data_IF_296697553039
#
_entry.id   IF_296697553039
#
_cell.length_a   1.000
_cell.length_b   1.000
_cell.length_c   1.000
_cell.angle_alpha   90.00
_cell.angle_beta   90.00
_cell.angle_gamma   90.00
#
_symmetry.space_group_name_H-M   'P 1'
#
loop_
_entity.id
_entity.type
_entity.pdbx_description
1 polymer ?
#
# COMPACT_ATOMS: atom_id res chain seq x y z
N UNK A 1 18.81 23.50 -30.43
CA UNK A 1 18.94 24.18 -29.11
C UNK A 1 19.09 23.04 -28.41
N UNK A 2 20.25 22.66 -27.14
CA UNK A 2 20.03 21.95 -26.18
C UNK A 2 18.93 21.94 -24.94
N UNK A 3 18.45 20.85 -24.68
CA UNK A 3 17.67 20.91 -23.72
C UNK A 3 18.17 20.05 -22.69
N UNK A 4 17.95 21.18 -21.43
CA UNK A 4 18.88 20.93 -20.09
C UNK A 4 17.45 20.08 -19.15
N UNK A 5 17.33 19.05 -19.01
CA UNK A 5 16.74 18.15 -18.35
C UNK A 5 16.77 17.88 -17.34
N UNK A 6 16.23 18.96 -16.01
CA UNK A 6 16.28 19.04 -14.66
C UNK A 6 15.47 18.13 -13.77
N UNK A 7 15.51 16.65 -14.18
CA UNK A 7 14.70 15.98 -13.42
C UNK A 7 13.71 14.73 -13.91
N UNK A 8 13.66 13.92 -13.48
CA UNK A 8 12.76 12.54 -13.81
C UNK A 8 11.84 12.82 -14.94
N UNK A 9 10.85 13.66 -14.31
CA UNK A 9 9.34 14.08 -15.00
C UNK A 9 9.90 14.64 -16.41
N UNK A 10 10.55 15.33 -16.17
CA UNK A 10 11.43 16.19 -17.50
C UNK A 10 11.83 15.59 -18.55
N UNK A 11 12.73 14.67 -18.10
CA UNK A 11 13.43 13.43 -18.81
C UNK A 11 12.39 12.46 -19.41
N UNK A 12 11.17 11.89 -19.00
CA UNK A 12 9.93 11.35 -19.31
C UNK A 12 9.45 12.09 -20.30
N UNK A 13 9.07 13.61 -20.54
CA UNK A 13 8.34 14.19 -21.27
C UNK A 13 9.28 14.55 -22.62
N UNK A 14 10.64 14.50 -22.69
CA UNK A 14 11.42 14.60 -23.57
C UNK A 14 11.72 13.24 -24.24
N UNK A 15 12.00 12.41 -23.53
CA UNK A 15 12.23 10.93 -24.26
C UNK A 15 10.64 10.75 -25.12
N UNK A 16 9.61 11.05 -24.33
CA UNK A 16 8.12 10.52 -25.14
C UNK A 16 8.10 11.30 -26.22
N UNK A 17 8.54 12.30 -26.17
CA UNK A 17 8.77 13.45 -27.38
C UNK A 17 10.04 13.12 -28.66
N UNK A 18 10.92 13.00 -27.97
CA UNK A 18 12.36 13.01 -28.87
C UNK A 18 12.66 11.18 -28.99
N UNK A 19 12.86 10.49 -28.35
CA UNK A 19 13.02 8.84 -28.08
C UNK A 19 11.68 8.47 -27.98
N UNK A 20 10.77 8.05 -28.23
CA UNK A 20 9.90 7.08 -27.41
C UNK A 20 10.05 5.66 -27.61
N UNK A 21 11.24 5.44 -28.25
CA UNK A 21 11.31 3.67 -27.99
C UNK A 21 12.10 3.38 -26.33
N UNK A 22 12.93 4.13 -26.77
CA UNK A 22 13.84 4.68 -25.16
C UNK A 22 12.83 4.69 -23.93
N UNK A 23 11.90 5.65 -24.07
CA UNK A 23 10.63 5.67 -22.96
C UNK A 23 9.88 4.41 -22.64
N UNK A 24 9.85 3.55 -24.27
CA UNK A 24 8.90 2.09 -23.58
C UNK A 24 10.24 1.00 -23.16
N UNK A 25 11.47 1.25 -23.73
CA UNK A 25 12.18 0.47 -22.84
C UNK A 25 12.27 0.54 -21.56
N UNK A 26 12.55 2.29 -20.98
CA UNK A 26 12.45 2.58 -19.50
C UNK A 26 11.20 2.14 -18.49
N UNK A 27 10.09 2.06 -19.07
CA UNK A 27 9.01 1.43 -18.73
C UNK A 27 8.85 0.22 -18.53
N UNK A 28 9.71 -1.17 -19.25
CA UNK A 28 9.51 -2.11 -18.96
C UNK A 28 10.91 -2.66 -18.31
N UNK A 29 11.60 -1.63 -18.17
CA UNK A 29 12.81 -1.85 -17.06
C UNK A 29 12.21 -1.16 -15.76
N UNK A 30 11.84 -0.41 -15.47
CA UNK A 30 10.62 -0.36 -14.28
C UNK A 30 9.85 -1.00 -14.08
N UNK A 31 9.20 -1.59 -14.69
CA UNK A 31 8.29 -2.65 -14.73
C UNK A 31 9.09 -4.06 -14.66
N UNK A 32 9.83 -4.42 -15.15
CA UNK A 32 10.20 -6.03 -14.59
C UNK A 32 10.96 -5.17 -13.18
N UNK A 33 11.38 -4.56 -12.62
CA UNK A 33 11.76 -4.28 -11.36
C UNK A 33 10.70 -4.13 -10.02
N UNK A 34 9.73 -4.05 -10.92
CA UNK A 34 8.36 -3.57 -9.54
C UNK A 34 7.96 -4.92 -9.40
N UNK A 35 7.89 -6.00 -10.41
CA UNK A 35 7.08 -6.87 -10.83
C UNK A 35 7.39 -7.92 -9.53
N UNK A 36 9.08 -8.23 -9.05
CA UNK A 36 9.26 -9.39 -7.95
C UNK A 36 8.27 -8.69 -6.48
N UNK A 37 8.63 -7.25 -6.16
CA UNK A 37 8.01 -7.08 -4.92
C UNK A 37 6.42 -7.17 -5.12
N UNK A 38 6.03 -6.58 -6.15
CA UNK A 38 4.27 -6.96 -6.06
C UNK A 38 4.14 -8.47 -6.08
N UNK A 39 4.44 -9.36 -6.53
CA UNK A 39 4.66 -10.62 -6.57
C UNK A 39 4.32 -11.05 -4.66
N UNK A 40 5.60 -10.80 -4.49
CA UNK A 40 6.05 -11.05 -2.74
C UNK A 40 4.81 -10.66 -2.32
N UNK A 41 4.63 -9.45 -2.08
CA UNK A 41 3.34 -8.45 -1.57
C UNK A 41 2.05 -9.57 -1.61
N UNK A 42 1.93 -9.83 -2.87
CA UNK A 42 0.63 -10.90 -3.26
C UNK A 42 0.45 -12.12 -2.36
N UNK A 43 1.80 -12.68 -1.48
CA UNK A 43 2.27 -13.66 -0.83
C UNK A 43 2.02 -13.19 0.63
N UNK A 44 1.91 -12.38 0.88
CA UNK A 44 1.64 -12.18 2.76
C UNK A 44 0.03 -11.46 2.53
N UNK A 45 -0.57 -11.97 1.67
CA UNK A 45 -2.06 -11.72 1.84
C UNK A 45 -2.58 -12.81 2.18
N UNK A 46 -3.26 -13.14 3.23
CA UNK A 46 -3.88 -14.81 3.45
C UNK A 46 -5.17 -15.54 2.14
N UNK A 47 -4.28 -16.47 2.53
CA UNK A 47 -5.30 -17.84 1.27
C UNK A 47 -6.48 -18.19 2.06
N UNK A 48 -7.33 -17.91 3.32
CA UNK A 48 -8.47 -17.24 4.16
C UNK A 48 -8.41 -16.58 4.87
N UNK A 49 -9.88 -15.82 4.97
CA UNK A 49 -10.61 -14.96 5.47
C UNK A 49 -10.00 -14.74 6.90
N UNK A 50 -9.44 -13.49 7.28
CA UNK A 50 -8.23 -13.29 8.71
C UNK A 50 -9.44 -13.21 9.51
N UNK A 51 -11.15 -13.24 9.58
CA UNK A 51 -12.10 -13.22 10.87
C UNK A 51 -13.04 -13.69 9.79
N UNK A 52 -13.79 -14.93 10.42
CA UNK A 52 -14.85 -15.40 9.80
C UNK A 52 -16.34 -14.51 9.14
N UNK A 53 -16.14 -13.75 10.05
CA UNK A 53 -17.66 -12.54 10.09
C UNK A 53 -17.01 -11.71 8.30
N UNK A 54 -15.82 -11.32 8.09
CA UNK A 54 -14.98 -10.60 7.39
C UNK A 54 -15.67 -10.93 6.02
N UNK A 55 -15.56 -12.48 5.43
CA UNK A 55 -15.99 -13.05 4.46
C UNK A 55 -17.22 -13.76 4.25
N UNK A 56 -18.10 -12.80 4.52
CA UNK A 56 -19.85 -12.69 4.46
C UNK A 56 -20.12 -10.94 4.64
N UNK A 57 -20.96 -10.82 3.52
CA UNK A 57 -21.59 -9.89 3.26
C UNK A 57 -22.44 -9.25 4.28
N UNK A 58 -22.21 -7.75 5.26
CA UNK A 58 -22.79 -7.32 5.85
C UNK A 58 -24.76 -6.38 5.53
N UNK A 59 -25.84 -6.74 6.39
CA UNK A 59 -26.84 -6.63 5.23
C UNK A 59 -26.78 -4.65 5.46
N UNK A 60 -25.80 -4.37 5.71
CA UNK A 60 -25.58 -2.13 5.68
C UNK A 60 -24.61 -2.42 4.70
N UNK A 61 -23.98 -3.42 4.29
CA UNK A 61 -23.18 -2.88 3.00
C UNK A 61 -22.12 -2.16 3.20
N UNK A 62 -21.98 -1.26 4.58
CA UNK A 62 -20.83 -0.69 4.58
C UNK A 62 -19.36 -0.98 4.80
N UNK A 63 -19.40 -1.95 4.90
CA UNK A 63 -18.00 -2.69 5.51
C UNK A 63 -17.94 -3.32 3.91
N UNK A 64 -16.39 -3.53 3.28
CA UNK A 64 -16.09 -4.67 2.61
C UNK A 64 -15.66 -5.71 2.87
N UNK A 65 -16.45 -6.81 1.93
CA UNK A 65 -16.31 -8.18 2.26
C UNK A 65 -14.66 -8.72 1.83
N UNK A 66 -13.80 -9.42 2.79
CA UNK A 66 -13.34 -9.97 2.04
C UNK A 66 -12.57 -10.64 1.05
N UNK A 67 -12.39 -10.65 0.16
CA UNK A 67 -12.12 -11.67 -0.81
C UNK A 67 -10.69 -11.43 -0.83
N UNK A 68 -10.53 -12.91 -1.14
CA UNK A 68 -8.63 -12.95 -0.91
C UNK A 68 -8.73 -12.73 -2.56
N UNK A 69 -8.77 -13.67 -3.73
CA UNK A 69 -8.99 -13.52 -4.82
C UNK A 69 -8.55 -11.61 -5.26
N UNK A 70 -9.46 -11.02 -4.72
CA UNK A 70 -9.95 -9.50 -5.08
C UNK A 70 -8.56 -8.57 -3.97
N UNK A 71 -8.34 -9.15 -2.65
CA UNK A 71 -7.29 -8.78 -2.07
C UNK A 71 -6.00 -8.69 -2.98
N UNK A 72 -5.83 -9.99 -3.24
CA UNK A 72 -4.23 -10.19 -4.46
C UNK A 72 -4.15 -9.38 -5.57
N UNK A 73 -5.56 -9.55 -6.40
CA UNK A 73 -5.57 -8.69 -7.22
C UNK A 73 -5.55 -7.34 -7.31
N UNK A 74 -5.91 -7.08 -6.85
CA UNK A 74 -5.92 -5.63 -6.08
C UNK A 74 -4.17 -5.40 -6.09
N UNK A 75 -3.18 -5.82 -5.62
CA UNK A 75 -2.15 -5.68 -5.79
C UNK A 75 -1.72 -5.55 -7.03
N UNK A 76 -1.27 -4.19 -7.27
CA UNK A 76 -0.20 -4.28 -8.38
C UNK A 76 0.73 -2.96 -8.75
N UNK A 77 1.31 -2.66 -9.76
CA UNK A 77 2.65 -1.84 -9.83
C UNK A 77 1.88 -0.44 -11.17
N UNK A 78 2.34 0.42 -11.02
CA UNK A 78 2.26 1.06 -11.93
C UNK A 78 2.89 2.40 -12.61
N UNK A 79 3.71 2.32 -13.95
CA UNK A 79 5.01 2.76 -14.26
C UNK A 79 4.50 4.26 -14.76
N UNK A 80 3.29 4.38 -14.90
CA UNK A 80 2.79 5.93 -15.08
C UNK A 80 3.23 6.82 -14.21
N UNK A 81 3.04 8.35 -13.95
CA UNK A 81 3.19 9.67 -13.29
C UNK A 81 1.59 9.88 -12.39
N UNK A 82 1.86 9.44 -11.33
CA UNK A 82 0.74 10.20 -10.55
C UNK A 82 0.16 11.19 -10.42
N UNK A 83 -1.11 11.55 -9.90
CA UNK A 83 -1.77 12.87 -9.70
C UNK A 83 -0.73 13.71 -8.94
N UNK A 84 -0.37 14.48 -9.14
CA UNK A 84 0.36 16.07 -7.94
C UNK A 84 -0.08 15.42 -6.50
N UNK A 85 0.32 15.49 -5.18
CA UNK A 85 -0.29 15.34 -3.91
C UNK A 85 -0.23 16.89 -3.94
N UNK A 86 -0.79 16.85 -2.35
CA UNK A 86 -1.10 18.73 -1.63
C UNK A 86 0.42 19.02 -1.50
N UNK A 87 1.90 18.25 -1.52
CA UNK A 87 3.10 18.81 -1.28
C UNK A 87 4.20 18.96 -3.01
N UNK A 88 3.07 18.76 -3.76
CA UNK A 88 3.61 18.71 -4.97
C UNK A 88 4.48 18.07 -5.99
N UNK A 89 4.46 16.53 -5.07
CA UNK A 89 5.01 15.56 -5.49
C UNK A 89 4.16 14.71 -6.78
N UNK A 90 4.84 13.75 -7.61
CA UNK A 90 4.46 13.37 -8.53
C UNK A 90 5.18 11.32 -8.37
N UNK A 91 4.72 10.50 -8.34
CA UNK A 91 5.26 9.61 -7.99
C UNK A 91 5.61 9.00 -9.99
N UNK A 92 7.09 8.52 -10.38
CA UNK A 92 6.96 8.33 -11.62
C UNK A 92 6.30 6.47 -11.48
N UNK A 93 6.76 5.40 -10.61
CA UNK A 93 6.41 4.34 -10.74
C UNK A 93 5.63 4.16 -9.35
N UNK A 94 4.83 3.22 -8.75
CA UNK A 94 4.03 3.00 -7.63
C UNK A 94 3.40 1.29 -7.76
N UNK A 95 3.84 0.67 -6.46
CA UNK A 95 2.59 -0.48 -5.63
C UNK A 95 1.86 0.12 -5.28
N UNK A 96 0.42 -0.58 -5.27
CA UNK A 96 -0.70 -0.14 -4.83
C UNK A 96 -1.52 -0.84 -4.83
N UNK A 97 -2.54 -1.06 -4.17
CA UNK A 97 -3.69 -1.60 -3.51
C UNK A 97 -4.90 -1.30 -4.09
N UNK A 98 -5.28 -1.77 -4.83
CA UNK A 98 -6.91 -1.22 -5.36
C UNK A 98 -8.05 -1.87 -4.86
N UNK A 99 -7.81 -2.81 -3.82
CA UNK A 99 -9.19 -3.42 -2.91
C UNK A 99 -8.81 -2.90 -2.22
N UNK A 100 -10.43 -2.54 -2.04
CA UNK A 100 -11.03 -2.22 -0.42
C UNK A 100 -10.35 -2.83 1.01
N UNK A 101 -10.55 -4.05 0.89
CA UNK A 101 -10.33 -5.24 1.61
C UNK A 101 -9.01 -5.12 1.79
N UNK A 102 -8.69 -5.51 0.46
CA UNK A 102 -6.71 -5.63 0.53
C UNK A 102 -6.14 -4.68 1.35
N UNK A 103 -6.77 -3.18 0.88
CA UNK A 103 -6.07 -1.56 1.70
C UNK A 103 -6.76 -2.09 3.18
N UNK A 104 -7.35 -2.07 3.52
CA UNK A 104 -7.81 -2.30 5.42
C UNK A 104 -7.00 -3.65 5.97
N UNK A 105 -6.61 -4.43 5.26
CA UNK A 105 -5.90 -5.73 5.58
C UNK A 105 -4.80 -5.38 5.73
N UNK A 106 -4.13 -4.13 4.93
CA UNK A 106 -2.91 -3.46 4.76
C UNK A 106 -2.62 -2.49 5.69
N UNK A 107 -3.53 -1.41 6.20
CA UNK A 107 -3.46 -0.56 7.13
C UNK A 107 -4.35 -0.28 8.54
N UNK A 108 -4.62 -1.52 8.61
CA UNK A 108 -5.84 -2.02 9.48
C UNK A 108 -4.49 -1.39 11.08
N UNK A 109 -5.33 -1.06 12.06
CA UNK A 109 -4.47 -0.84 13.06
C UNK A 109 -2.91 0.13 13.13
N UNK A 110 -2.99 0.90 12.18
CA UNK A 110 -1.75 1.58 11.35
C UNK A 110 -2.14 3.15 12.20
N UNK A 111 -1.26 4.01 12.98
CA UNK A 111 -1.31 4.83 13.47
C UNK A 111 -1.03 5.69 12.46
N UNK A 112 -2.16 6.65 12.14
CA UNK A 112 -1.62 7.90 11.43
C UNK A 112 -2.18 9.10 11.81
N UNK A 113 -1.32 10.46 11.88
CA UNK A 113 -1.36 11.15 12.35
C UNK A 113 -2.24 12.55 11.77
N UNK A 114 -2.64 12.09 10.45
CA UNK A 114 -4.17 12.53 9.75
C UNK A 114 -4.94 11.78 9.35
N UNK A 115 -5.40 10.72 10.03
CA UNK A 115 -6.30 10.03 10.15
C UNK A 115 -7.43 10.77 10.87
N UNK A 116 -8.58 9.92 10.80
CA UNK A 116 -9.92 9.96 11.62
C UNK A 116 -9.00 9.32 12.81
N UNK A 117 -10.21 10.00 14.70
CA UNK A 117 -9.95 9.48 15.58
C UNK A 117 -10.57 7.78 15.70
N UNK A 118 -10.00 7.07 16.25
CA UNK A 118 -10.48 5.38 16.31
C UNK A 118 -11.61 5.61 17.34
N UNK A 119 -12.69 4.65 17.61
CA UNK A 119 -13.44 4.75 18.43
C UNK A 119 -12.58 4.57 19.51
N UNK A 120 -13.13 4.82 20.79
CA UNK A 120 -12.31 4.45 22.00
C UNK A 120 -13.25 2.98 22.70
N UNK A 121 -14.58 2.98 22.06
CA UNK A 121 -14.69 1.57 22.54
C UNK A 121 -15.71 1.09 21.29
N UNK A 122 -15.87 0.04 21.40
CA UNK A 122 -17.19 -1.13 20.30
C UNK A 122 -17.61 -1.85 21.65
N UNK A 123 -18.56 -1.51 20.99
CA UNK A 123 -19.68 -2.68 21.18
C UNK A 123 -20.29 -4.05 20.38
N UNK A 124 -19.59 -4.68 20.46
CA UNK A 124 -20.46 -6.27 19.88
C UNK A 124 -21.90 -6.76 19.95
N UNK A 125 -22.69 -6.95 19.59
CA UNK A 125 -23.93 -7.31 19.80
C UNK A 125 -24.21 -8.36 18.79
N UNK A 126 -24.82 -9.34 19.55
CA UNK A 126 -25.34 -10.89 18.44
C UNK A 126 -25.98 -11.32 18.89
N UNK A 127 -26.76 -12.47 18.40
CA UNK A 127 -27.62 -13.44 19.13
C UNK A 127 -27.30 -14.84 18.27
N UNK A 128 -27.08 -15.28 19.18
CA UNK A 128 -27.00 -16.91 19.67
C UNK A 128 -28.33 -17.77 19.47
N UNK A 129 -29.40 -18.42 18.11
CA UNK A 129 -30.10 -19.40 18.43
C UNK A 129 -29.63 -20.61 18.71
N UNK A 130 -30.30 -21.11 19.77
CA UNK A 130 -30.14 -22.43 19.95
C UNK A 130 -31.32 -22.98 19.75
N UNK A 131 -31.32 -24.42 20.04
CA UNK A 131 -32.25 -25.01 19.31
C UNK A 131 -33.75 -24.60 20.89
N UNK A 132 -33.53 -23.98 21.59
CA UNK A 132 -34.17 -23.97 22.64
C UNK A 132 -34.26 -22.82 23.38
N UNK A 133 -33.45 -22.34 22.60
CA UNK A 133 -33.27 -20.81 23.61
C UNK A 133 -32.46 -19.53 22.56
N UNK A 134 -32.99 -18.46 22.53
CA UNK A 134 -32.59 -16.82 21.86
C UNK A 134 -31.54 -16.65 22.80
N UNK A 135 -29.91 -16.82 22.75
CA UNK A 135 -29.51 -16.17 23.87
C UNK A 135 -29.28 -14.41 22.89
N UNK A 136 -28.91 -13.17 23.92
CA UNK A 136 -28.29 -12.00 22.93
C UNK A 136 -27.24 -12.00 23.50
N UNK A 137 -26.12 -11.87 23.50
CA UNK A 137 -24.68 -11.11 23.88
C UNK A 137 -24.64 -9.66 23.20
N UNK A 138 -24.05 -8.83 24.15
CA UNK A 138 -23.35 -7.80 23.54
C UNK A 138 -21.74 -8.08 24.65
N UNK A 139 -20.49 -7.29 24.22
CA UNK A 139 -19.20 -7.18 24.89
C UNK A 139 -18.79 -5.89 24.21
N UNK A 140 -18.86 -4.86 25.22
CA UNK A 140 -17.95 -3.75 24.73
C UNK A 140 -16.10 -3.95 25.48
N UNK A 141 -15.23 -3.49 23.90
CA UNK A 141 -13.54 -3.61 23.67
C UNK A 141 -13.67 -1.75 24.43
N UNK A 142 -12.76 -1.62 24.82
CA UNK A 142 -12.10 -0.45 24.86
C UNK A 142 -10.92 -0.27 24.21
N UNK A 143 -11.09 0.08 23.10
CA UNK A 143 -9.62 0.61 22.22
C UNK A 143 -8.40 1.19 23.17
N UNK A 144 -7.30 0.58 22.88
CA UNK A 144 -6.35 1.05 23.76
C UNK A 144 -5.91 2.31 23.04
N UNK A 145 -5.41 3.39 24.34
CA UNK A 145 -5.74 4.67 23.60
C UNK A 145 -4.16 5.24 22.93
N UNK A 146 -3.16 4.45 22.81
CA UNK A 146 -2.18 4.13 22.01
C UNK A 146 -2.38 3.86 20.68
N UNK A 147 -3.88 4.20 20.25
CA UNK A 147 -4.03 3.96 18.72
C UNK A 147 -3.81 5.07 17.85
N UNK A 148 -4.76 6.41 18.49
CA UNK A 148 -4.98 7.54 18.63
C UNK A 148 -5.32 7.73 16.74
N UNK A 149 -5.01 8.29 15.80
CA UNK A 149 -5.60 8.65 14.60
C UNK A 149 -5.59 7.77 13.62
N UNK A 150 -6.45 6.99 13.29
CA UNK A 150 -6.42 5.73 11.96
C UNK A 150 -6.71 6.18 10.74
N UNK A 151 -6.42 5.75 9.42
CA UNK A 151 -7.38 5.42 8.09
C UNK A 151 -8.48 4.38 8.66
N UNK A 152 -8.58 3.18 9.27
CA UNK A 152 -10.05 2.84 9.51
C UNK A 152 -10.12 2.97 11.45
N UNK A 153 -10.88 4.20 11.62
CA UNK A 153 -11.32 4.69 13.19
C UNK A 153 -12.41 3.32 13.95
N UNK A 154 -12.88 2.58 12.22
CA UNK A 154 -13.82 1.57 12.89
C UNK A 154 -13.19 -0.25 13.08
N UNK A 155 -12.11 0.12 13.09
CA UNK A 155 -11.11 -1.19 13.14
C UNK A 155 -10.66 -1.55 14.48
N UNK A 156 -11.88 -1.95 15.14
CA UNK A 156 -11.60 -2.87 16.69
C UNK A 156 -10.15 -3.39 17.07
N UNK A 157 -10.25 -3.18 18.24
CA UNK A 157 -8.70 -3.78 18.89
C UNK A 157 -8.68 -5.45 18.54
N UNK A 158 -10.28 -5.89 18.64
CA UNK A 158 -10.06 -7.29 18.17
C UNK A 158 -9.76 -7.74 16.95
N UNK A 159 -10.56 -6.93 15.91
CA UNK A 159 -10.22 -6.99 14.43
C UNK A 159 -8.81 -6.89 14.16
N UNK A 160 -8.17 -6.04 14.95
CA UNK A 160 -6.87 -5.58 14.53
C UNK A 160 -5.97 -7.03 15.13
N UNK A 161 -6.12 -7.25 16.36
CA UNK A 161 -5.64 -8.85 16.75
C UNK A 161 -5.68 -10.19 15.97
N UNK A 162 -7.04 -10.13 15.44
CA UNK A 162 -6.97 -11.56 14.67
C UNK A 162 -6.82 -11.40 13.47
N UNK A 163 -6.46 -9.91 12.95
CA UNK A 163 -5.76 -9.98 11.89
C UNK A 163 -3.89 -9.96 11.48
N UNK A 164 -3.40 -9.24 12.94
CA UNK A 164 -1.98 -10.03 13.03
C UNK A 164 -1.80 -11.13 13.46
N UNK A 165 -2.50 -12.48 13.52
CA UNK A 165 -1.91 -13.59 13.50
C UNK A 165 -1.51 -14.09 11.76
N UNK A 166 -2.10 -13.28 10.93
CA UNK A 166 -2.02 -13.61 9.38
C UNK A 166 -0.60 -12.52 9.10
N UNK A 167 -0.21 -11.54 10.18
CA UNK A 167 0.89 -10.64 9.56
C UNK A 167 0.58 -9.47 10.45
N UNK A 168 1.81 -9.27 11.37
CA UNK A 168 1.73 -7.90 12.10
C UNK A 168 2.48 -6.78 10.80
N UNK A 169 1.77 -5.75 11.74
CA UNK A 169 2.28 -4.45 10.39
C UNK A 169 3.79 -3.92 11.25
N UNK A 170 4.51 -4.15 9.61
CA UNK A 170 5.61 -3.79 9.83
C UNK A 170 5.98 -2.29 9.03
N UNK A 171 7.59 -1.06 10.00
CA UNK A 171 7.81 -0.40 9.35
C UNK A 171 8.70 -0.19 8.38
N UNK A 172 8.63 -0.19 6.78
CA UNK A 172 8.78 -0.17 5.87
C UNK A 172 10.86 0.81 5.79
N UNK A 173 10.36 1.77 6.79
CA UNK A 173 11.05 2.97 6.96
C UNK A 173 12.75 3.18 7.57
N UNK A 174 13.29 1.23 7.74
CA UNK A 174 14.25 0.74 8.21
C UNK A 174 15.67 1.39 7.69
N UNK A 175 15.91 2.49 6.58
CA UNK A 175 16.62 3.16 5.94
C UNK A 175 16.80 4.52 6.60
N UNK A 176 16.38 5.24 6.63
CA UNK A 176 16.38 6.26 7.03
C UNK A 176 16.39 7.14 8.15
N UNK A 177 16.82 7.29 9.09
CA UNK A 177 16.52 8.00 10.40
C UNK A 177 15.75 9.61 10.15
N UNK A 178 14.89 9.70 9.75
CA UNK A 178 13.28 10.13 9.16
C UNK A 178 12.56 10.33 10.14
N UNK A 179 12.51 10.74 11.22
CA UNK A 179 11.78 10.90 12.80
C UNK A 179 10.22 10.81 12.49
N UNK A 180 9.24 11.73 12.67
CA UNK A 180 7.77 11.49 12.56
C UNK A 180 7.41 10.81 11.00
N UNK A 181 7.90 11.00 9.83
CA UNK A 181 7.54 10.52 8.79
C UNK A 181 7.61 9.53 8.46
N UNK A 182 8.36 8.28 9.44
CA UNK A 182 8.54 6.79 9.67
C UNK A 182 7.11 6.52 9.82
N UNK A 183 5.92 7.04 10.27
CA UNK A 183 5.25 6.35 10.47
C UNK A 183 3.82 6.06 9.83
N UNK A 184 4.10 6.93 8.82
CA UNK A 184 3.23 6.68 7.26
C UNK A 184 3.55 5.39 6.97
N UNK A 185 4.55 4.78 6.63
CA UNK A 185 4.83 3.94 6.08
C UNK A 185 5.03 2.21 6.61
N UNK A 186 4.03 2.19 6.98
CA UNK A 186 3.72 0.59 7.64
C UNK A 186 2.55 -0.32 7.25
N UNK A 187 2.69 -1.25 6.90
CA UNK A 187 1.77 -2.21 6.12
C UNK A 187 2.08 -3.93 6.45
N UNK A 188 1.03 -4.72 6.10
CA UNK A 188 1.83 -6.34 6.23
C UNK A 188 1.61 -6.77 5.25
N UNK A 189 1.39 -6.18 3.56
CA UNK A 189 1.30 -6.56 2.66
C UNK A 189 2.87 -5.48 1.73
N UNK A 190 2.35 -5.00 1.57
CA UNK A 190 3.49 -3.88 0.45
C UNK A 190 4.29 -3.27 1.03
N UNK A 191 4.17 -2.87 2.02
CA UNK A 191 5.19 -2.52 3.03
C UNK A 191 5.87 -3.95 3.57
N UNK A 192 5.61 -4.84 3.82
CA UNK A 192 6.28 -5.38 4.28
C UNK A 192 7.38 -6.08 3.16
N UNK A 193 6.98 -6.54 2.36
CA UNK A 193 7.48 -6.77 0.65
C UNK A 193 8.84 -5.92 0.49
N UNK A 194 8.14 -4.72 0.72
CA UNK A 194 9.43 -3.48 1.13
C UNK A 194 10.47 -3.29 1.70
N UNK A 195 9.94 -3.57 3.30
CA UNK A 195 10.82 -3.49 3.98
C UNK A 195 11.76 -4.74 3.87
N UNK A 196 11.79 -5.94 3.07
CA UNK A 196 12.21 -6.93 3.19
C UNK A 196 13.26 -6.86 1.92
N UNK A 197 12.82 -5.99 0.64
CA UNK A 197 13.19 -5.75 -0.55
C UNK A 197 14.65 -4.92 0.29
N UNK A 198 14.49 -4.04 1.09
CA UNK A 198 15.68 -3.59 1.71
C UNK A 198 16.30 -2.48 0.86
N UNK A 199 15.52 -1.87 0.10
CA UNK A 199 15.41 -0.52 -1.11
C UNK A 199 16.35 -0.57 -1.76
N UNK A 200 16.61 -2.36 -2.54
CA UNK A 200 17.60 -2.98 -3.94
C UNK A 200 16.59 -2.29 -4.85
N UNK A 201 15.26 -2.60 -5.20
CA UNK A 201 14.45 -2.02 -6.18
C UNK A 201 14.26 -0.43 -6.35
N UNK A 202 14.77 0.30 -5.02
CA UNK A 202 14.69 1.56 -5.35
C UNK A 202 15.70 1.87 -6.18
N UNK A 203 17.11 1.47 -5.46
CA UNK A 203 18.58 1.83 -5.83
C UNK A 203 18.47 1.55 -7.65
N UNK A 204 18.13 0.49 -7.64
CA UNK A 204 17.27 -0.43 -9.37
C UNK A 204 16.44 0.56 -9.76
N UNK A 205 15.65 1.44 -9.52
CA UNK A 205 14.73 1.80 -10.13
C UNK A 205 15.41 3.31 -10.30
N UNK A 206 16.26 4.09 -9.37
CA UNK A 206 16.94 5.16 -9.78
C UNK A 206 18.29 5.09 -10.80
N UNK A 207 18.81 3.63 -10.66
CA UNK A 207 19.76 3.56 -11.56
C UNK A 207 18.96 3.32 -13.33
N UNK A 208 18.14 3.12 -13.08
CA UNK A 208 17.27 2.85 -14.79
C UNK A 208 17.12 4.16 -15.39
N UNK A 209 16.26 4.83 -14.40
CA UNK A 209 16.13 6.56 -14.70
C UNK A 209 17.89 7.01 -15.21
N UNK A 210 19.02 6.48 -14.62
CA UNK A 210 20.10 7.73 -14.55
C UNK A 210 20.71 6.94 -15.81
N UNK A 211 20.82 5.42 -16.23
CA UNK A 211 20.91 5.01 -17.60
C UNK A 211 19.76 5.42 -18.78
N UNK A 212 18.59 5.39 -18.77
CA UNK A 212 17.74 6.01 -19.80
C UNK A 212 18.56 7.44 -20.13
N UNK A 213 18.60 8.91 -18.77
CA UNK A 213 19.10 9.81 -18.85
C UNK A 213 20.34 9.97 -19.66
N UNK A 214 21.44 9.24 -19.29
CA UNK A 214 22.67 9.13 -20.12
C UNK A 214 22.26 8.67 -21.86
N UNK A 215 21.89 7.48 -22.01
CA UNK A 215 21.49 6.84 -23.25
C UNK A 215 20.38 8.23 -23.88
N UNK A 216 19.75 9.14 -23.04
CA UNK A 216 19.03 10.54 -24.25
C UNK A 216 19.71 11.64 -24.39
N UNK A 217 21.00 11.55 -23.69
CA UNK A 217 22.24 12.79 -23.55
C UNK A 217 22.69 12.04 -24.75
N UNK A 218 23.08 10.92 -24.93
CA UNK A 218 24.36 10.20 -26.11
C UNK A 218 23.31 10.52 -26.81
N UNK A 219 21.86 10.53 -27.32
CA UNK A 219 21.36 10.27 -28.32
C UNK A 219 21.43 11.64 -29.33
N UNK A 220 20.93 12.62 -28.22
CA UNK A 220 21.15 14.21 -28.79
C UNK A 220 22.24 14.96 -28.59
N UNK A 221 22.91 14.38 -28.59
CA UNK A 221 24.74 14.91 -28.48
C UNK A 221 24.66 15.67 -27.58
N UNK A 222 24.49 15.38 -26.68
CA UNK A 222 24.98 16.03 -25.41
C UNK A 222 26.08 15.13 -24.56
N UNK A 223 27.17 15.31 -24.98
CA UNK A 223 28.71 14.80 -24.04
C UNK A 223 28.81 15.33 -23.01
#
# INVERSE_FOLDING_TARGET
MPVQIKGALDLRKALKKFTPDLAKETQKEMASLLKPITVKARGFIPSQTPLSGWGKAKTDGKFPVFDTRAAKGGIGYKTTPSRVNRAGFRSLARIQNASASGAIYETAGRVNPNGREQLKQITYSGTINRRDSVETYSFTTSTNKKYGKSNNPEAGSLFVQAINQYGSIVDANNQTGAGRRSRKMKGRAIFRAWKEDGGKTNAAVIKAIESARDKFNKAVGYN
#
